data_IF_585500158928
#
_entry.id   IF_585500158928
#
_cell.length_a   1.000
_cell.length_b   1.000
_cell.length_c   1.000
_cell.angle_alpha   90.00
_cell.angle_beta   90.00
_cell.angle_gamma   90.00
#
_symmetry.space_group_name_H-M   'P 1'
#
loop_
_entity.id
_entity.type
_entity.pdbx_description
1 polymer ?
#
# COMPACT_ATOMS: atom_id res chain seq x y z
N UNK A 1 -6.89 13.44 -30.23
CA UNK A 1 -7.13 13.77 -28.72
C UNK A 1 -5.74 13.03 -27.79
N UNK A 2 -5.13 13.98 -27.29
CA UNK A 2 -3.89 13.45 -26.75
C UNK A 2 -4.49 12.59 -25.17
N UNK A 3 -3.32 11.50 -25.73
CA UNK A 3 -4.24 10.48 -24.81
C UNK A 3 -3.02 10.74 -23.32
N UNK A 4 -3.10 11.76 -23.01
CA UNK A 4 -1.86 11.69 -21.71
C UNK A 4 -2.22 10.42 -20.63
N UNK A 5 -1.65 9.90 -20.40
CA UNK A 5 -1.87 9.32 -18.91
C UNK A 5 -2.22 10.13 -18.18
N UNK A 6 -3.09 9.73 -16.93
CA UNK A 6 -3.48 10.53 -15.59
C UNK A 6 -2.25 10.93 -14.87
N UNK A 7 -2.29 11.48 -14.41
CA UNK A 7 -0.93 12.14 -12.55
C UNK A 7 -1.55 11.31 -11.60
N UNK A 8 -0.93 10.47 -11.32
CA UNK A 8 -1.21 9.81 -9.93
C UNK A 8 -0.37 9.70 -8.61
N UNK A 9 -0.80 10.37 -7.87
CA UNK A 9 -0.08 10.81 -6.73
C UNK A 9 -0.24 9.88 -5.32
N UNK A 10 0.98 9.30 -4.64
CA UNK A 10 0.99 8.66 -3.84
C UNK A 10 1.47 9.57 -2.65
N UNK A 11 0.40 9.19 -1.08
CA UNK A 11 1.09 9.99 0.03
C UNK A 11 1.25 8.64 1.07
N UNK A 12 2.98 8.55 1.03
CA UNK A 12 3.00 7.81 2.31
C UNK A 12 3.37 8.46 3.56
N UNK A 13 2.78 8.20 4.48
CA UNK A 13 2.39 8.54 6.15
C UNK A 13 3.16 8.03 7.11
N UNK A 14 4.09 7.79 6.85
CA UNK A 14 5.50 7.08 7.79
C UNK A 14 5.56 7.26 9.18
N UNK A 15 6.24 6.82 9.94
CA UNK A 15 6.89 7.18 11.49
C UNK A 15 7.58 8.18 11.33
N UNK A 16 9.02 7.96 10.48
CA UNK A 16 9.96 8.62 10.49
C UNK A 16 9.82 9.94 9.02
N UNK A 17 9.03 9.58 8.16
CA UNK A 17 9.36 10.81 7.02
C UNK A 17 7.60 10.78 6.57
N UNK A 18 7.15 11.34 5.88
CA UNK A 18 6.45 11.85 4.90
C UNK A 18 6.59 11.96 3.88
N UNK A 19 5.90 10.94 2.68
CA UNK A 19 6.42 11.03 1.29
C UNK A 19 5.44 11.66 0.42
N UNK A 20 5.60 12.37 -0.86
CA UNK A 20 4.66 12.66 -2.32
C UNK A 20 5.41 12.11 -3.31
N UNK A 21 4.92 11.96 -3.63
CA UNK A 21 5.10 11.51 -4.97
C UNK A 21 4.55 11.79 -6.00
N UNK A 22 4.35 12.20 -7.43
CA UNK A 22 3.60 12.69 -8.33
C UNK A 22 4.31 11.92 -9.65
N UNK A 23 3.54 10.36 -9.91
CA UNK A 23 4.05 10.13 -10.89
C UNK A 23 3.10 9.57 -12.66
N UNK A 24 3.46 9.53 -13.72
CA UNK A 24 2.87 9.35 -15.11
C UNK A 24 3.57 8.20 -15.44
N UNK A 25 2.64 6.86 -16.00
CA UNK A 25 2.96 6.23 -16.60
C UNK A 25 3.12 6.38 -18.02
N UNK A 26 4.58 6.75 -18.70
CA UNK A 26 4.84 6.89 -20.25
C UNK A 26 4.43 5.29 -21.40
N UNK A 27 4.41 5.70 -22.48
CA UNK A 27 4.25 4.82 -23.53
C UNK A 27 4.59 3.57 -23.28
N UNK A 28 6.12 3.49 -22.60
CA UNK A 28 6.70 2.13 -22.25
C UNK A 28 6.01 1.55 -21.02
N UNK A 29 4.94 2.28 -19.89
CA UNK A 29 4.44 1.73 -19.28
C UNK A 29 5.01 1.87 -17.53
N UNK A 30 6.63 2.49 -18.16
CA UNK A 30 7.16 3.07 -16.59
C UNK A 30 6.82 4.59 -16.58
N UNK A 31 6.87 4.70 -15.06
CA UNK A 31 6.72 6.06 -14.03
C UNK A 31 7.71 7.12 -14.45
N UNK A 32 7.27 7.67 -15.11
CA UNK A 32 7.42 9.11 -14.96
C UNK A 32 7.42 10.23 -13.85
N UNK A 33 8.35 10.82 -13.11
CA UNK A 33 8.50 11.27 -11.50
C UNK A 33 8.05 12.66 -11.69
N UNK A 34 7.22 13.22 -11.88
CA UNK A 34 6.77 14.77 -12.20
C UNK A 34 7.11 15.70 -11.01
N UNK A 35 6.69 15.16 -10.14
CA UNK A 35 7.48 15.85 -8.85
C UNK A 35 7.20 14.71 -7.33
N UNK A 36 8.34 14.96 -6.37
CA UNK A 36 8.70 14.14 -5.32
C UNK A 36 9.32 15.65 -4.53
N UNK A 37 8.74 15.03 -3.10
CA UNK A 37 8.49 15.89 -1.92
C UNK A 37 8.69 14.71 -0.52
N UNK A 38 9.25 15.41 0.05
CA UNK A 38 9.39 14.74 1.55
C UNK A 38 9.60 15.61 2.75
N UNK A 39 9.20 15.44 4.16
CA UNK A 39 9.14 15.55 5.24
C UNK A 39 9.50 14.87 6.62
N UNK A 40 10.11 15.55 7.53
CA UNK A 40 10.12 14.68 8.59
C UNK A 40 8.71 14.21 9.14
N UNK A 41 8.57 13.50 10.01
CA UNK A 41 7.62 13.34 10.03
C UNK A 41 7.19 13.18 11.62
N UNK A 42 6.00 14.12 11.96
CA UNK A 42 5.79 14.16 13.59
C UNK A 42 4.37 14.09 13.28
N UNK A 43 4.03 13.59 14.97
CA UNK A 43 2.66 13.53 15.00
C UNK A 43 2.04 11.97 14.82
N UNK A 44 3.25 11.27 14.24
CA UNK A 44 2.80 9.44 13.68
C UNK A 44 3.68 9.18 14.79
N UNK A 45 3.27 7.72 15.19
CA UNK A 45 3.68 6.63 15.96
C UNK A 45 3.19 5.37 15.30
N UNK A 46 4.23 4.40 15.18
CA UNK A 46 3.66 3.21 15.04
C UNK A 46 2.33 3.09 13.83
N UNK A 47 2.87 3.90 12.72
CA UNK A 47 2.11 3.99 11.93
C UNK A 47 0.88 4.67 11.78
N UNK A 48 0.43 4.95 13.09
CA UNK A 48 -0.97 5.73 13.60
C UNK A 48 -0.80 7.53 13.80
N UNK A 49 -1.74 7.96 13.36
CA UNK A 49 -1.80 9.28 13.43
C UNK A 49 -2.62 9.66 14.60
N UNK A 50 -1.42 10.30 15.85
CA UNK A 50 -1.76 10.38 17.06
C UNK A 50 -1.89 12.32 17.27
N UNK A 51 -0.86 12.64 16.32
CA UNK A 51 -1.42 14.31 16.63
C UNK A 51 -1.35 14.73 15.03
N UNK A 52 -2.75 14.95 14.70
CA UNK A 52 -3.47 15.70 13.51
C UNK A 52 -2.79 16.88 12.86
N UNK A 53 -2.52 17.95 14.19
CA UNK A 53 -1.80 19.07 13.33
C UNK A 53 -0.51 19.22 13.26
N UNK A 54 0.31 18.16 14.31
CA UNK A 54 1.64 18.28 13.67
C UNK A 54 2.17 17.18 12.12
N UNK A 55 0.82 16.56 11.87
CA UNK A 55 0.76 15.57 10.57
C UNK A 55 -0.01 16.69 9.45
N UNK A 56 -0.71 17.26 9.60
CA UNK A 56 -0.81 18.10 9.01
C UNK A 56 0.12 19.30 8.31
N UNK A 57 1.33 19.83 9.11
CA UNK A 57 2.15 20.74 8.56
C UNK A 57 3.54 19.52 8.34
N UNK A 58 3.63 18.24 8.46
CA UNK A 58 4.51 17.28 7.67
C UNK A 58 3.71 17.26 6.64
N UNK A 59 2.40 16.90 5.95
CA UNK A 59 2.20 16.69 4.63
C UNK A 59 2.13 17.99 3.74
N UNK A 60 2.06 19.08 4.49
CA UNK A 60 2.13 20.44 3.76
C UNK A 60 3.05 20.96 3.51
N UNK A 61 4.38 20.47 4.42
CA UNK A 61 5.59 20.74 4.01
C UNK A 61 6.21 19.79 3.02
N UNK A 62 5.52 18.19 2.91
CA UNK A 62 5.77 17.40 1.91
C UNK A 62 5.77 17.86 0.24
N UNK A 63 4.40 18.22 0.50
CA UNK A 63 3.78 18.78 -0.65
C UNK A 63 4.47 20.20 -0.95
N UNK A 64 4.64 20.97 -0.68
CA UNK A 64 5.38 22.67 -0.81
C UNK A 64 6.84 21.76 -1.20
N UNK A 65 7.79 21.32 -0.39
CA UNK A 65 8.54 20.65 -1.26
C UNK A 65 8.31 19.39 -2.51
N UNK A 66 7.18 18.97 -2.94
CA UNK A 66 6.72 18.52 -4.20
C UNK A 66 6.58 19.55 -5.41
N UNK A 67 5.70 20.43 -4.81
CA UNK A 67 5.73 21.88 -5.92
C UNK A 67 6.46 22.75 -6.23
N UNK A 68 7.56 22.82 -5.10
CA UNK A 68 9.19 23.51 -5.28
C UNK A 68 9.93 22.57 -6.52
N UNK A 69 9.70 21.33 -6.39
CA UNK A 69 10.17 20.19 -7.78
C UNK A 69 9.52 20.31 -9.06
N UNK A 70 8.55 20.61 -9.12
CA UNK A 70 7.70 21.24 -10.53
C UNK A 70 5.80 21.89 -9.56
N UNK A 71 6.22 22.86 -10.10
CA UNK A 71 5.20 23.98 -9.70
C UNK A 71 3.80 24.13 -10.58
N UNK A 72 3.86 23.08 -11.72
CA UNK A 72 2.95 23.54 -12.56
C UNK A 72 2.32 22.26 -12.34
N UNK A 73 2.33 21.50 -11.32
CA UNK A 73 1.58 20.61 -10.87
C UNK A 73 0.09 20.51 -10.14
N UNK A 74 -1.09 19.75 -10.36
CA UNK A 74 -1.92 20.70 -9.69
C UNK A 74 -2.94 18.80 -9.08
N UNK A 75 -2.82 18.93 -7.63
CA UNK A 75 -2.55 17.73 -7.30
C UNK A 75 -4.08 18.02 -6.01
N UNK A 76 -5.47 17.49 -6.39
CA UNK A 76 -6.39 17.24 -5.69
C UNK A 76 -6.55 16.25 -4.90
N UNK A 77 -6.27 15.15 -5.33
CA UNK A 77 -6.21 13.66 -4.99
C UNK A 77 -5.18 13.07 -4.49
N UNK A 78 -5.24 11.91 -3.68
CA UNK A 78 -3.96 11.11 -3.19
C UNK A 78 -4.53 9.81 -2.86
N UNK A 79 -3.44 8.52 -3.50
CA UNK A 79 -3.63 7.62 -3.11
C UNK A 79 -2.71 7.45 -1.42
N UNK A 80 -2.88 6.75 -0.44
CA UNK A 80 -2.94 6.35 0.66
C UNK A 80 -2.85 5.72 1.17
N UNK A 81 -0.91 5.09 2.08
CA UNK A 81 -0.91 4.37 2.59
C UNK A 81 -1.08 4.01 3.99
N UNK A 82 -1.52 3.12 4.23
CA UNK A 82 -1.96 3.05 5.62
C UNK A 82 -1.43 1.36 6.11
N UNK A 83 -1.28 1.62 7.36
CA UNK A 83 -0.52 0.38 8.36
C UNK A 83 -0.32 0.64 9.65
N UNK A 84 -0.36 -0.42 11.09
CA UNK A 84 -0.20 0.22 12.18
C UNK A 84 -0.87 -1.44 12.56
N UNK A 85 -1.13 -1.68 13.78
CA UNK A 85 -1.13 -2.82 14.71
C UNK A 85 -2.59 -3.07 14.65
N UNK A 86 -3.48 -1.84 14.18
CA UNK A 86 -5.09 -1.90 14.29
C UNK A 86 -5.64 -2.37 12.95
N UNK A 87 -4.58 -2.85 11.81
CA UNK A 87 -5.02 -3.60 10.91
C UNK A 87 -4.70 -4.99 11.49
N UNK A 88 -5.98 -5.41 10.73
CA UNK A 88 -6.72 -6.79 10.85
C UNK A 88 -6.98 -7.71 9.54
N UNK A 89 -6.87 -8.62 9.56
CA UNK A 89 -7.30 -9.49 8.73
C UNK A 89 -8.58 -10.29 8.84
N UNK A 90 -9.22 -11.07 8.05
CA UNK A 90 -10.60 -12.21 8.21
C UNK A 90 -10.73 -12.93 7.13
N UNK A 91 -10.45 -13.74 7.34
CA UNK A 91 -10.72 -15.13 5.69
C UNK A 91 -12.37 -15.49 5.85
N UNK A 92 -13.15 -15.23 4.64
CA UNK A 92 -14.32 -15.45 4.44
C UNK A 92 -15.05 -15.37 3.28
N UNK A 93 -15.73 -16.41 2.84
CA UNK A 93 -15.87 -16.91 1.76
C UNK A 93 -17.49 -16.49 1.25
N UNK A 94 -17.54 -16.78 -0.06
CA UNK A 94 -18.65 -15.44 -0.70
C UNK A 94 -19.11 -16.74 -1.87
N UNK A 95 -20.58 -17.29 -2.16
CA UNK A 95 -21.25 -17.79 -3.12
C UNK A 95 -22.03 -16.85 -3.57
N UNK A 96 -22.35 -16.92 -4.96
CA UNK A 96 -23.41 -16.25 -5.47
C UNK A 96 -23.76 -17.48 -6.85
N UNK A 97 -25.33 -17.56 -7.06
CA UNK A 97 -25.70 -18.12 -7.97
C UNK A 97 -26.15 -17.41 -9.10
N UNK A 98 -25.89 -17.74 -10.31
CA UNK A 98 -25.40 -16.80 -11.68
C UNK A 98 -26.96 -17.23 -11.85
N UNK A 99 -27.69 -16.20 -12.86
CA UNK A 99 -28.81 -16.08 -13.38
C UNK A 99 -28.78 -16.51 -14.47
N UNK A 100 -27.79 -16.04 -15.20
CA UNK A 100 -27.66 -16.33 -16.73
C UNK A 100 -26.58 -17.54 -16.75
N UNK A 101 -26.76 -18.70 -16.53
CA UNK A 101 -25.82 -19.83 -16.53
C UNK A 101 -25.18 -20.23 -17.72
N UNK A 102 -25.94 -19.77 -19.32
CA UNK A 102 -25.43 -20.20 -20.63
C UNK A 102 -24.79 -18.96 -21.36
N UNK A 103 -24.16 -18.28 -19.94
CA UNK A 103 -23.32 -17.13 -20.48
C UNK A 103 -22.10 -17.03 -19.88
N UNK A 104 -21.07 -16.98 -20.75
CA UNK A 104 -19.93 -16.71 -19.62
C UNK A 104 -19.47 -15.95 -18.80
N UNK A 105 -18.92 -16.56 -17.62
CA UNK A 105 -18.75 -15.54 -16.29
C UNK A 105 -18.13 -14.17 -16.22
N UNK A 106 -18.32 -13.12 -16.21
CA UNK A 106 -18.03 -12.43 -16.16
C UNK A 106 -17.15 -10.81 -15.07
N UNK A 107 -16.47 -10.04 -15.40
CA UNK A 107 -15.85 -8.97 -14.55
C UNK A 107 -17.16 -8.65 -13.03
N UNK A 108 -18.57 -8.80 -13.60
CA UNK A 108 -19.43 -7.85 -13.55
C UNK A 108 -19.73 -9.14 -11.81
N UNK A 109 -20.11 -10.42 -12.67
CA UNK A 109 -19.89 -11.32 -11.33
C UNK A 109 -19.18 -10.87 -10.42
N UNK A 110 -17.62 -11.02 -10.31
CA UNK A 110 -16.73 -11.00 -9.76
C UNK A 110 -16.38 -9.54 -8.42
N UNK A 111 -17.10 -8.57 -8.97
CA UNK A 111 -17.45 -7.29 -8.54
C UNK A 111 -18.80 -7.45 -7.50
N UNK A 112 -19.83 -7.82 -8.04
CA UNK A 112 -20.73 -8.54 -7.27
C UNK A 112 -20.23 -9.37 -5.86
N UNK A 113 -19.59 -10.31 -6.42
CA UNK A 113 -18.72 -10.88 -5.16
C UNK A 113 -18.39 -10.80 -3.95
N UNK A 114 -16.99 -9.49 -4.83
CA UNK A 114 -16.75 -8.72 -3.80
C UNK A 114 -17.25 -7.71 -3.07
N UNK A 115 -18.58 -7.23 -3.97
CA UNK A 115 -19.50 -5.82 -3.18
C UNK A 115 -19.94 -7.21 -2.21
N UNK A 116 -20.80 -7.80 -1.91
CA UNK A 116 -21.46 -8.87 -0.62
C UNK A 116 -19.98 -8.74 0.67
N UNK A 117 -19.04 -8.88 -0.13
CA UNK A 117 -18.08 -9.41 1.16
C UNK A 117 -18.06 -8.37 1.99
N UNK A 118 -18.28 -6.88 1.26
CA UNK A 118 -18.11 -5.42 2.14
C UNK A 118 -19.31 -5.68 3.06
N UNK A 119 -20.55 -6.37 2.44
CA UNK A 119 -21.44 -6.39 3.97
C UNK A 119 -21.47 -7.24 5.52
N UNK A 120 -19.95 -7.69 4.94
CA UNK A 120 -19.82 -8.93 6.57
C UNK A 120 -19.67 -8.07 7.71
N UNK A 121 -20.51 -8.84 8.62
CA UNK A 121 -20.17 -8.52 9.76
C UNK A 121 -18.70 -8.50 10.69
N UNK A 122 -18.33 -6.95 10.94
CA UNK A 122 -17.38 -6.93 11.48
C UNK A 122 -16.95 -6.39 12.79
N UNK A 123 -16.25 -6.74 13.93
CA UNK A 123 -16.07 -6.08 15.44
C UNK A 123 -16.51 -4.78 15.30
N UNK A 124 -17.29 -4.22 15.87
CA UNK A 124 -17.86 -2.67 16.47
C UNK A 124 -16.81 -1.83 16.89
N UNK A 125 -16.16 -0.53 15.71
CA UNK A 125 -15.00 -0.08 15.73
C UNK A 125 -14.38 -0.03 15.05
N UNK A 126 -13.90 -1.20 13.96
CA UNK A 126 -13.45 -1.25 12.84
C UNK A 126 -13.93 -1.14 11.53
N UNK A 127 -13.85 -0.54 10.27
CA UNK A 127 -13.75 -0.40 9.24
C UNK A 127 -13.16 -1.57 8.20
N UNK A 128 -14.35 -2.40 7.17
CA UNK A 128 -13.53 -2.62 5.99
C UNK A 128 -12.32 -1.62 5.17
N UNK A 129 -11.19 -2.46 5.23
CA UNK A 129 -9.99 -1.11 4.27
C UNK A 129 -10.35 -1.75 2.69
N UNK A 130 -10.18 -2.99 2.56
CA UNK A 130 -10.04 -3.69 1.20
C UNK A 130 -10.62 -5.49 1.25
N UNK A 131 -11.19 -5.88 0.20
CA UNK A 131 -11.49 -7.05 0.17
C UNK A 131 -10.87 -7.71 -1.25
N UNK A 132 -9.67 -8.22 -0.39
CA UNK A 132 -9.38 -9.41 -1.34
C UNK A 132 -9.69 -10.55 -2.33
N UNK A 133 -10.01 -10.96 -3.23
CA UNK A 133 -10.27 -12.32 -3.28
C UNK A 133 -9.10 -12.98 -3.66
N UNK A 134 -9.39 -14.59 -3.33
CA UNK A 134 -8.28 -15.12 -3.44
C UNK A 134 -8.51 -16.67 -4.37
N UNK A 135 -8.81 -17.34 -3.78
CA UNK A 135 -9.04 -18.64 -5.26
C UNK A 135 -10.70 -18.48 -5.34
N UNK A 136 -11.22 -18.41 -6.29
CA UNK A 136 -12.34 -18.65 -6.82
C UNK A 136 -12.76 -20.48 -7.00
N UNK A 137 -14.20 -20.57 -7.09
CA UNK A 137 -14.62 -21.45 -7.54
C UNK A 137 -15.76 -21.99 -8.15
N UNK A 138 -15.97 -22.70 -9.28
CA UNK A 138 -17.00 -22.86 -10.59
C UNK A 138 -17.33 -23.68 -10.41
N UNK A 139 -18.93 -24.10 -10.24
CA UNK A 139 -19.51 -25.64 -9.61
C UNK A 139 -18.46 -26.32 -8.93
N UNK A 140 -18.29 -27.11 -9.07
CA UNK A 140 -17.40 -28.38 -8.33
C UNK A 140 -15.63 -27.77 -8.46
N UNK A 141 -15.39 -27.06 -9.30
CA UNK A 141 -14.00 -26.64 -9.87
C UNK A 141 -13.59 -26.22 -8.87
N UNK A 142 -12.12 -26.08 -8.24
CA UNK A 142 -11.78 -25.38 -7.08
C UNK A 142 -10.43 -24.62 -7.69
N UNK A 143 -10.06 -23.67 -7.00
CA UNK A 143 -8.14 -23.64 -6.99
C UNK A 143 -8.23 -22.26 -8.48
N UNK A 144 -9.48 -22.26 -9.04
CA UNK A 144 -9.64 -21.11 -10.37
C UNK A 144 -8.60 -19.56 -9.81
N UNK A 145 -7.72 -19.25 -10.70
CA UNK A 145 -7.16 -17.81 -9.90
C UNK A 145 -8.23 -16.86 -10.78
N UNK A 146 -8.50 -17.06 -11.78
CA UNK A 146 -9.44 -16.08 -12.48
C UNK A 146 -10.69 -16.89 -13.63
N UNK A 147 -11.80 -16.40 -12.83
CA UNK A 147 -13.18 -17.42 -13.33
C UNK A 147 -13.55 -16.61 -14.38
N UNK A 148 -13.03 -15.77 -15.53
CA UNK A 148 -13.79 -14.58 -16.37
C UNK A 148 -13.68 -15.74 -17.51
N UNK A 149 -14.80 -16.11 -18.76
CA UNK A 149 -14.57 -16.84 -19.78
C UNK A 149 -15.24 -18.32 -19.39
N UNK A 150 -15.40 -18.76 -18.08
CA UNK A 150 -15.34 -20.07 -17.24
C UNK A 150 -17.57 -20.16 -17.76
N UNK A 151 -17.96 -21.03 -17.95
CA UNK A 151 -19.22 -21.39 -17.66
C UNK A 151 -19.73 -21.97 -16.57
N UNK A 152 -20.25 -21.95 -15.55
CA UNK A 152 -20.95 -22.58 -14.28
C UNK A 152 -21.97 -21.85 -13.88
N UNK A 153 -23.13 -22.47 -13.19
CA UNK A 153 -24.38 -22.34 -12.44
C UNK A 153 -23.90 -21.68 -10.89
N UNK A 154 -22.47 -21.66 -10.42
CA UNK A 154 -22.23 -21.08 -9.00
C UNK A 154 -20.87 -20.76 -9.57
N UNK A 155 -20.71 -19.77 -8.80
CA UNK A 155 -19.27 -18.79 -8.63
C UNK A 155 -19.21 -18.56 -6.66
N UNK A 156 -18.07 -19.25 -6.53
CA UNK A 156 -17.87 -18.74 -5.27
C UNK A 156 -16.06 -18.41 -4.72
N UNK A 157 -15.67 -17.72 -4.05
CA UNK A 157 -14.48 -17.23 -3.84
C UNK A 157 -14.22 -17.45 -2.25
N UNK A 158 -12.73 -17.68 -1.44
CA UNK A 158 -12.11 -17.07 -0.48
C UNK A 158 -11.45 -15.34 -0.74
N UNK A 159 -12.19 -15.03 0.81
CA UNK A 159 -11.31 -13.66 0.48
C UNK A 159 -10.60 -13.34 1.72
N UNK A 160 -9.78 -12.68 1.62
CA UNK A 160 -9.54 -11.73 2.29
C UNK A 160 -9.70 -10.75 2.68
N UNK A 161 -10.74 -10.39 3.93
CA UNK A 161 -11.06 -9.25 3.61
C UNK A 161 -9.79 -8.58 5.17
N UNK A 162 -9.56 -7.05 4.93
CA UNK A 162 -8.66 -6.24 5.57
C UNK A 162 -9.47 -4.99 6.43
N UNK A 163 -9.37 -5.06 7.47
CA UNK A 163 -10.13 -4.35 8.22
C UNK A 163 -9.27 -3.40 9.36
N UNK A 164 -9.75 -2.42 9.63
CA UNK A 164 -8.79 -1.79 10.37
C UNK A 164 -9.54 -0.31 11.61
N UNK A 165 -9.51 0.02 12.73
CA UNK A 165 -9.92 1.18 13.43
C UNK A 165 -10.54 2.24 12.90
N UNK A 166 -11.87 2.37 12.85
CA UNK A 166 -12.18 3.98 12.39
C UNK A 166 -11.66 5.31 12.75
N UNK A 167 -11.17 5.15 14.34
CA UNK A 167 -10.69 6.40 14.77
C UNK A 167 -9.43 6.68 13.99
N UNK A 168 -8.29 5.84 13.99
CA UNK A 168 -7.18 5.46 12.99
C UNK A 168 -7.51 6.02 11.19
N UNK A 169 -8.26 5.39 10.89
CA UNK A 169 -8.88 5.90 9.13
C UNK A 169 -9.53 7.08 9.42
N UNK A 170 -10.37 7.90 10.21
CA UNK A 170 -10.58 9.02 10.98
C UNK A 170 -9.01 10.35 10.43
N UNK A 171 -8.38 9.53 11.02
CA UNK A 171 -7.51 10.76 11.42
C UNK A 171 -6.48 10.66 10.03
N UNK A 172 -6.53 10.07 9.21
CA UNK A 172 -5.85 9.82 8.59
C UNK A 172 -6.58 10.47 7.60
N UNK A 173 -7.52 10.18 7.10
CA UNK A 173 -7.92 10.98 5.95
C UNK A 173 -8.61 12.64 6.59
N UNK A 174 -8.95 13.10 7.71
CA UNK A 174 -9.07 14.74 8.51
C UNK A 174 -7.43 15.02 8.00
N UNK A 175 -6.46 14.37 8.26
CA UNK A 175 -5.21 14.90 8.16
C UNK A 175 -4.73 15.75 6.83
N UNK A 176 -5.39 14.04 5.92
CA UNK A 176 -5.38 14.68 4.44
C UNK A 176 -5.95 15.40 3.81
N UNK A 177 -7.53 15.65 4.15
CA UNK A 177 -8.25 16.73 3.88
C UNK A 177 -8.04 17.94 4.66
N UNK A 178 -7.62 18.30 6.02
CA UNK A 178 -7.05 19.51 6.14
C UNK A 178 -6.08 20.09 5.56
N UNK A 179 -5.09 19.19 5.10
CA UNK A 179 -3.92 19.57 3.71
C UNK A 179 -4.61 20.01 2.89
N UNK A 180 -5.65 19.71 2.34
CA UNK A 180 -6.36 20.51 1.05
C UNK A 180 -5.89 19.65 0.10
N UNK A 181 -6.23 18.15 0.22
CA UNK A 181 -5.71 17.26 -0.50
C UNK A 181 -7.23 16.34 -0.46
N UNK A 182 -7.80 15.44 -0.99
CA UNK A 182 -8.49 14.39 -0.91
C UNK A 182 -8.06 12.85 -1.34
N UNK A 183 -8.99 12.15 -0.52
CA UNK A 183 -8.12 10.61 -0.19
C UNK A 183 -8.99 10.15 -1.30
N UNK A 184 -7.91 9.42 -2.01
CA UNK A 184 -8.75 8.58 -3.46
C UNK A 184 -9.29 7.55 -2.82
N UNK A 185 -7.94 7.01 -2.82
CA UNK A 185 -8.05 5.48 -1.87
C UNK A 185 -6.91 5.41 -0.96
N UNK A 186 -7.64 4.49 0.38
CA UNK A 186 -6.84 3.66 1.45
C UNK A 186 -6.07 2.65 0.78
N UNK A 187 -4.63 2.47 0.69
CA UNK A 187 -4.07 0.99 0.40
C UNK A 187 -3.27 0.83 1.75
N UNK A 188 -3.34 -0.58 1.53
CA UNK A 188 -2.32 -1.12 2.60
C UNK A 188 -1.22 -1.41 2.28
N UNK A 189 -0.46 -0.91 3.31
CA UNK A 189 1.11 -0.38 2.83
C UNK A 189 1.51 -1.43 2.43
N UNK A 190 2.21 -2.82 2.95
CA UNK A 190 2.66 -4.12 2.31
C UNK A 190 2.51 -4.42 1.02
N UNK A 191 1.05 -4.58 0.74
CA UNK A 191 0.35 -4.40 -0.81
C UNK A 191 0.66 -3.36 -2.03
N UNK A 192 0.92 -2.41 -1.04
CA UNK A 192 1.86 -1.36 -2.27
C UNK A 192 2.89 -1.82 -2.49
N UNK A 193 3.77 -1.67 -1.35
CA UNK A 193 5.17 -1.82 -1.23
C UNK A 193 5.33 -3.17 -2.22
N UNK A 194 4.98 -4.23 -1.99
CA UNK A 194 4.77 -5.59 -2.84
C UNK A 194 4.75 -5.37 -4.23
N UNK A 195 3.73 -4.20 -4.76
CA UNK A 195 3.25 -3.93 -5.94
C UNK A 195 4.81 -3.18 -6.95
N UNK A 196 5.60 -3.06 -5.94
CA UNK A 196 6.92 -1.61 -6.61
C UNK A 196 7.80 -2.81 -6.46
N UNK A 197 8.20 -3.72 -5.90
CA UNK A 197 9.34 -4.58 -5.58
C UNK A 197 8.88 -6.25 -5.79
N UNK A 198 8.19 -6.22 -6.45
CA UNK A 198 7.74 -7.88 -6.90
C UNK A 198 7.54 -7.74 -8.28
N UNK A 199 8.33 -9.01 -9.36
CA UNK A 199 8.06 -9.18 -10.52
C UNK A 199 6.49 -10.71 -10.86
N UNK A 200 6.32 -10.81 -11.61
CA UNK A 200 5.74 -11.98 -11.62
C UNK A 200 6.11 -13.04 -11.43
N UNK A 201 7.28 -13.37 -12.03
CA UNK A 201 8.22 -14.33 -11.45
C UNK A 201 8.27 -14.81 -10.15
N UNK A 202 8.21 -13.72 -8.98
CA UNK A 202 8.29 -13.79 -7.80
C UNK A 202 6.94 -14.09 -7.05
N UNK A 203 5.60 -14.04 -7.66
CA UNK A 203 4.27 -14.09 -7.86
C UNK A 203 4.06 -15.44 -7.75
N UNK A 204 4.83 -15.93 -9.02
CA UNK A 204 4.56 -17.14 -9.26
C UNK A 204 5.73 -18.21 -8.13
N UNK A 205 6.85 -17.78 -8.07
CA UNK A 205 7.35 -18.77 -7.33
C UNK A 205 7.14 -18.90 -5.66
N UNK A 206 6.31 -18.05 -5.79
CA UNK A 206 6.15 -17.44 -3.71
C UNK A 206 6.68 -16.87 -3.07
N UNK A 207 6.05 -16.20 -2.75
CA UNK A 207 7.26 -15.15 -1.52
C UNK A 207 6.85 -14.33 -0.97
N UNK A 208 7.49 -14.00 0.26
CA UNK A 208 7.07 -12.92 1.46
C UNK A 208 7.60 -11.46 1.23
N UNK A 209 6.95 -10.52 1.17
CA UNK A 209 7.56 -8.94 1.39
C UNK A 209 7.45 -8.91 2.84
N UNK A 210 8.92 -8.24 3.24
CA UNK A 210 9.07 -7.87 4.81
C UNK A 210 9.21 -6.08 4.48
N UNK A 211 8.53 -5.60 4.58
CA UNK A 211 8.72 -3.80 4.39
C UNK A 211 9.12 -3.47 5.98
N UNK A 212 10.50 -3.47 6.34
CA UNK A 212 10.88 -2.78 7.33
C UNK A 212 11.07 -0.87 7.50
N UNK A 213 10.44 -0.79 8.24
CA UNK A 213 9.84 0.96 8.43
C UNK A 213 10.29 1.34 9.62
N UNK A 214 10.23 2.64 9.93
CA UNK A 214 10.56 3.29 11.12
C UNK A 214 9.40 2.64 12.09
N UNK A 215 8.19 2.55 12.31
CA UNK A 215 7.49 2.02 13.58
C UNK A 215 6.99 0.80 13.66
N UNK A 216 6.61 0.14 12.11
CA UNK A 216 6.00 -1.17 12.14
C UNK A 216 7.17 -1.64 10.85
N UNK A 217 6.97 -3.54 11.11
CA UNK A 217 7.52 -3.81 9.96
C UNK A 217 6.47 -4.62 9.27
N UNK A 218 6.09 -5.00 7.83
CA UNK A 218 4.61 -4.91 7.55
C UNK A 218 5.05 -6.33 6.58
N UNK A 219 4.06 -7.20 6.65
CA UNK A 219 4.16 -8.50 6.21
C UNK A 219 3.19 -8.61 5.06
N UNK A 220 3.88 -9.29 3.98
CA UNK A 220 2.61 -9.78 2.94
C UNK A 220 3.37 -10.86 2.21
N UNK A 221 2.52 -12.21 2.43
CA UNK A 221 3.12 -13.57 1.50
C UNK A 221 2.02 -13.78 0.53
N UNK A 222 2.41 -14.24 -0.40
CA UNK A 222 2.11 -14.60 -1.97
C UNK A 222 2.81 -16.01 -2.20
N UNK A 223 1.94 -17.08 -2.51
CA UNK A 223 1.62 -17.62 -3.45
C UNK A 223 0.90 -18.70 -4.01
N UNK A 224 1.26 -19.05 -5.40
CA UNK A 224 0.53 -19.32 -6.66
C UNK A 224 -0.16 -17.74 -7.01
N UNK A 225 0.88 -16.83 -6.91
CA UNK A 225 -0.31 -15.05 -7.19
C UNK A 225 -1.38 -14.77 -6.56
N UNK A 226 -1.53 -15.70 -5.18
CA UNK A 226 -2.28 -15.34 -4.10
C UNK A 226 -1.87 -14.52 -2.86
N UNK A 227 -2.44 -13.54 -2.44
CA UNK A 227 -2.45 -13.17 -1.24
C UNK A 227 -3.17 -14.49 0.10
N UNK A 228 -1.82 -15.09 0.70
CA UNK A 228 -1.87 -16.20 1.60
C UNK A 228 -2.43 -15.29 2.95
N UNK A 229 -1.24 -14.84 3.44
CA UNK A 229 -1.28 -13.80 4.70
C UNK A 229 -0.72 -12.20 3.98
N UNK A 230 -0.99 -11.31 5.15
CA UNK A 230 -0.89 -10.06 5.44
C UNK A 230 -0.54 -9.72 7.54
N UNK A 231 0.35 -9.58 7.70
CA UNK A 231 0.70 -9.06 9.56
C UNK A 231 1.39 -7.36 9.33
N UNK A 232 1.04 -7.16 10.43
CA UNK A 232 1.96 -5.77 11.09
C UNK A 232 2.18 -6.07 12.41
N UNK A 233 3.84 -5.85 12.54
CA UNK A 233 4.50 -6.12 13.53
C UNK A 233 5.09 -4.93 14.37
N UNK A 234 4.27 -4.82 15.62
CA UNK A 234 4.87 -3.57 15.76
C UNK A 234 6.29 -3.15 16.04
N UNK A 235 7.32 -3.39 15.95
CA UNK A 235 9.00 -3.09 15.94
C UNK A 235 9.21 -2.82 14.52
N UNK A 236 10.09 -2.39 14.33
CA UNK A 236 10.88 -1.88 13.49
C UNK A 236 12.20 -0.39 13.79
N UNK A 237 12.67 0.20 12.71
CA UNK A 237 13.48 1.01 12.80
C UNK A 237 13.67 1.95 14.34
N UNK A 238 12.73 2.32 14.58
CA UNK A 238 12.73 3.25 15.59
C UNK A 238 12.99 2.19 17.24
N UNK A 239 12.84 1.01 17.32
CA UNK A 239 12.93 0.40 18.64
C UNK A 239 14.06 -0.15 18.78
N UNK A 240 14.88 -0.03 17.64
CA UNK A 240 16.25 -0.21 17.29
C UNK A 240 17.31 0.68 17.28
N UNK A 241 16.70 2.11 17.44
CA UNK A 241 17.02 3.77 17.58
C UNK A 241 17.12 3.62 19.20
N UNK A 242 15.57 3.25 19.84
CA UNK A 242 15.54 3.41 21.32
C UNK A 242 16.61 2.05 21.95
N UNK A 243 16.57 0.71 21.75
CA UNK A 243 17.35 0.09 22.28
C UNK A 243 18.95 0.68 22.15
N UNK A 244 19.68 1.02 20.87
CA UNK A 244 21.02 1.75 21.43
C UNK A 244 20.82 2.90 21.90
N UNK A 245 19.93 3.88 21.76
CA UNK A 245 19.63 5.10 23.22
C UNK A 245 20.28 4.37 24.23
N UNK A 246 19.22 3.72 24.75
CA UNK A 246 19.12 2.64 26.10
C UNK A 246 20.69 2.36 26.74
N UNK A 247 20.68 1.39 25.72
CA UNK A 247 22.17 0.27 25.83
C UNK A 247 23.32 1.65 25.76
N UNK A 248 23.60 2.06 25.27
CA UNK A 248 24.72 2.92 25.06
C UNK A 248 24.65 4.05 25.77
N UNK A 249 23.29 4.75 26.30
CA UNK A 249 23.75 6.08 27.05
C UNK A 249 23.79 6.92 26.34
N UNK A 250 23.05 7.29 25.17
CA UNK A 250 23.05 8.41 24.50
C UNK A 250 21.93 8.75 23.86
N UNK A 251 21.81 10.43 23.15
CA UNK A 251 20.68 11.03 23.04
C UNK A 251 19.68 9.93 21.55
N UNK A 252 18.62 10.23 21.79
CA UNK A 252 18.19 9.48 20.56
C UNK A 252 18.59 9.73 19.02
N UNK A 253 19.00 11.51 19.02
CA UNK A 253 19.38 11.60 17.49
C UNK A 253 20.57 10.89 17.29
N UNK A 254 21.29 10.78 18.10
CA UNK A 254 23.31 10.52 17.58
C UNK A 254 23.09 8.94 17.57
N UNK A 255 22.04 8.28 18.54
CA UNK A 255 21.17 6.71 18.27
C UNK A 255 20.79 6.21 16.84
N UNK A 256 20.10 7.20 16.58
CA UNK A 256 19.84 7.09 14.64
C UNK A 256 20.93 7.27 13.83
N UNK A 257 21.86 8.29 13.60
CA UNK A 257 22.83 8.85 13.04
C UNK A 257 23.68 7.58 13.47
N UNK A 258 23.72 6.77 15.03
CA UNK A 258 24.75 5.82 14.58
C UNK A 258 24.12 4.34 13.97
N UNK A 259 22.98 3.82 13.75
CA UNK A 259 22.38 3.42 13.33
C UNK A 259 22.73 3.27 11.76
N UNK A 260 22.16 4.37 11.03
CA UNK A 260 22.46 4.66 9.79
C UNK A 260 23.78 4.57 9.78
N UNK A 261 24.52 5.24 9.91
CA UNK A 261 25.99 4.91 9.28
C UNK A 261 27.11 3.96 9.81
N UNK A 262 27.04 3.29 10.76
CA UNK A 262 27.96 2.48 11.05
C UNK A 262 27.17 1.19 11.47
N UNK A 263 25.41 0.73 11.67
CA UNK A 263 24.81 -0.09 11.85
C UNK A 263 25.26 -1.30 10.79
N UNK A 264 24.99 -2.68 11.71
CA UNK A 264 25.43 -3.95 11.25
C UNK A 264 23.97 -4.82 11.78
N UNK A 265 23.68 -5.78 10.92
CA UNK A 265 22.50 -7.01 11.29
C UNK A 265 23.36 -8.00 12.04
N UNK A 266 24.71 -7.99 11.72
CA UNK A 266 25.62 -9.13 12.07
C UNK A 266 26.27 -8.20 13.11
N UNK A 267 26.84 -8.86 14.63
CA UNK A 267 28.11 -8.35 15.10
C UNK A 267 29.21 -8.80 14.91
N UNK A 268 29.24 -9.88 14.31
CA UNK A 268 30.62 -10.96 13.52
C UNK A 268 31.47 -10.18 12.77
N UNK A 269 30.48 -9.45 11.90
CA UNK A 269 31.00 -8.56 11.20
C UNK A 269 31.45 -7.21 10.83
N UNK A 270 31.19 -6.92 12.34
CA UNK A 270 31.52 -5.43 12.87
C UNK A 270 33.31 -5.88 13.41
N UNK A 271 34.02 -4.67 13.15
CA UNK A 271 35.49 -4.42 12.99
C UNK A 271 35.66 -4.48 14.58
N UNK A 272 36.26 -5.52 15.16
CA UNK A 272 36.80 -5.56 16.70
C UNK A 272 36.85 -4.40 17.13
N UNK A 273 38.38 -3.68 16.97
CA UNK A 273 39.09 -2.79 17.05
C UNK A 273 38.32 -1.19 16.95
N UNK A 274 36.84 -1.26 16.21
CA UNK A 274 36.30 0.45 15.70
C UNK A 274 35.53 0.70 16.57
N UNK A 275 36.08 1.64 17.04
CA UNK A 275 35.17 2.90 17.85
C UNK A 275 34.23 4.34 16.81
N UNK A 276 33.49 4.65 17.40
CA UNK A 276 33.11 5.69 16.95
C UNK A 276 32.71 7.22 18.41
N UNK A 277 33.47 8.06 17.75
CA UNK A 277 33.24 8.96 18.92
C UNK A 277 32.47 10.02 18.77
N UNK A 278 31.88 9.93 19.87
CA UNK A 278 30.52 11.22 19.95
C UNK A 278 30.87 12.15 20.94
N UNK A 279 30.48 13.27 20.56
CA UNK A 279 30.70 14.68 21.64
C UNK A 279 29.68 14.42 23.20
N UNK A 280 30.22 14.74 23.97
CA UNK A 280 30.05 14.84 25.17
C UNK A 280 28.97 15.70 25.43
N UNK A 281 27.42 15.26 26.82
CA UNK A 281 26.62 16.52 26.33
C UNK A 281 27.47 17.36 27.53
N UNK A 282 27.40 19.25 26.88
CA UNK A 282 27.57 20.13 27.83
C UNK A 282 28.71 19.92 28.65
N UNK A 283 30.16 19.87 28.23
CA UNK A 283 30.98 20.04 28.74
C UNK A 283 31.49 18.69 29.39
N UNK A 284 30.84 17.47 28.98
CA UNK A 284 31.15 16.04 29.61
C UNK A 284 32.10 15.52 28.16
N UNK A 285 33.14 14.93 28.92
CA UNK A 285 34.23 14.01 27.86
C UNK A 285 33.33 13.41 26.33
N UNK A 286 33.99 13.78 25.88
CA UNK A 286 33.78 12.49 24.09
C UNK A 286 33.37 10.75 25.17
N UNK A 287 32.41 10.38 24.28
CA UNK A 287 32.64 8.95 24.50
C UNK A 287 32.59 7.76 23.29
N UNK A 288 33.35 7.41 23.35
CA UNK A 288 33.84 6.35 22.74
C UNK A 288 32.67 5.04 22.86
N UNK A 289 32.34 4.61 21.48
CA UNK A 289 31.46 3.93 21.59
C UNK A 289 31.87 2.32 20.37
N UNK A 290 32.14 1.45 20.90
CA UNK A 290 32.60 0.36 19.92
C UNK A 290 31.43 -0.27 19.13
N UNK A 291 31.49 -0.19 17.39
CA UNK A 291 31.23 -0.34 16.40
C UNK A 291 30.80 -1.84 17.13
N UNK A 292 31.22 -2.58 17.67
CA UNK A 292 30.31 -4.54 17.61
C UNK A 292 29.70 -4.04 18.68
N UNK A 293 29.85 -3.41 19.69
CA UNK A 293 28.74 -3.29 20.73
C UNK A 293 27.54 -2.30 20.03
N UNK A 294 27.69 -1.69 18.99
CA UNK A 294 26.62 -1.55 18.39
C UNK A 294 25.32 -2.30 17.66
N UNK A 295 26.78 -3.08 16.94
CA UNK A 295 26.08 -4.04 15.96
C UNK A 295 25.69 -5.13 16.94
N UNK A 296 25.87 -5.99 18.25
CA UNK A 296 25.24 -6.68 19.17
C UNK A 296 23.62 -6.12 19.12
N UNK A 297 23.81 -4.70 19.79
CA UNK A 297 22.08 -4.29 20.37
C UNK A 297 21.38 -4.32 18.83
N UNK A 298 21.89 -4.28 17.53
CA UNK A 298 21.10 -3.64 16.38
C UNK A 298 20.82 -5.33 16.21
N UNK A 299 21.88 -6.37 16.42
CA UNK A 299 21.36 -7.93 15.90
C UNK A 299 20.01 -8.09 17.06
N UNK A 300 20.14 -8.03 18.28
CA UNK A 300 19.36 -8.67 18.83
C UNK A 300 17.67 -8.00 18.81
N UNK A 301 17.18 -6.64 17.99
CA UNK A 301 16.55 -6.35 18.09
C UNK A 301 16.02 -6.73 16.33
N UNK A 302 16.90 -6.78 15.55
CA UNK A 302 16.76 -7.60 14.29
C UNK A 302 16.31 -8.54 14.25
N UNK A 303 17.02 -9.39 15.27
CA UNK A 303 16.70 -11.54 15.27
C UNK A 303 15.44 -11.36 15.41
N UNK A 304 15.21 -10.33 16.67
CA UNK A 304 13.38 -10.84 17.28
C UNK A 304 12.51 -10.46 16.03
N UNK A 305 12.68 -9.05 15.35
CA UNK A 305 11.64 -9.05 14.21
C UNK A 305 11.87 -9.98 13.22
N UNK A 306 12.79 -11.18 12.89
CA UNK A 306 12.92 -11.91 11.82
C UNK A 306 12.03 -13.32 12.77
N UNK A 307 12.65 -13.18 13.65
CA UNK A 307 11.44 -14.64 14.70
C UNK A 307 9.60 -13.75 14.56
N UNK A 308 9.44 -12.87 14.69
CA UNK A 308 8.10 -12.17 14.42
C UNK A 308 7.97 -12.93 13.13
N UNK A 309 8.47 -12.44 11.90
CA UNK A 309 8.35 -12.80 10.44
C UNK A 309 8.15 -14.03 10.34
N UNK A 310 9.46 -15.19 11.16
CA UNK A 310 9.18 -16.66 10.93
C UNK A 310 8.39 -17.23 11.68
N UNK A 311 7.56 -16.24 12.58
CA UNK A 311 6.07 -16.66 13.30
C UNK A 311 5.01 -16.95 12.35
N UNK A 312 4.73 -15.73 11.98
CA UNK A 312 3.87 -15.77 11.18
C UNK A 312 3.84 -16.42 9.37
N UNK A 313 5.11 -17.09 9.01
CA UNK A 313 5.45 -17.41 7.50
C UNK A 313 4.48 -18.73 8.21
N UNK A 314 4.89 -18.96 9.58
CA UNK A 314 4.48 -21.08 10.52
C UNK A 314 3.14 -20.77 10.03
N UNK A 315 2.21 -19.41 10.19
CA UNK A 315 0.67 -19.35 10.40
C UNK A 315 0.41 -19.61 9.20
N UNK A 316 0.71 -19.35 8.16
CA UNK A 316 0.40 -19.73 6.82
C UNK A 316 0.00 -20.91 6.72
N UNK A 317 0.91 -21.90 6.89
CA UNK A 317 0.89 -23.39 6.84
C UNK A 317 1.58 -23.72 5.74
N UNK A 318 2.66 -22.72 4.96
CA UNK A 318 3.49 -23.07 3.79
C UNK A 318 4.65 -23.46 4.26
N UNK A 319 4.98 -24.76 3.52
CA UNK A 319 6.36 -24.95 4.14
C UNK A 319 7.35 -24.09 3.64
N UNK A 320 8.51 -24.21 4.04
CA UNK A 320 9.63 -23.57 3.24
C UNK A 320 10.08 -23.74 1.52
N UNK A 321 9.92 -24.97 1.21
CA UNK A 321 9.93 -25.23 -0.09
C UNK A 321 8.60 -24.83 -0.83
N UNK A 322 7.27 -24.15 -0.44
CA UNK A 322 6.46 -23.39 -1.21
C UNK A 322 6.99 -21.95 -1.05
N UNK A 323 7.75 -21.32 -0.70
CA UNK A 323 8.48 -19.54 -0.73
C UNK A 323 9.62 -19.83 -1.92
N UNK A 324 9.52 -20.24 -2.90
CA UNK A 324 10.69 -20.66 -3.78
C UNK A 324 11.54 -18.96 -4.10
N UNK A 325 10.27 -18.04 -4.51
CA UNK A 325 11.02 -16.29 -4.20
C UNK A 325 11.02 -16.23 -3.28
N UNK A 326 11.63 -17.10 -1.95
CA UNK A 326 12.34 -16.27 -0.66
C UNK A 326 11.51 -15.06 0.02
N UNK A 327 12.46 -14.37 0.58
CA UNK A 327 11.84 -12.95 1.40
C UNK A 327 12.55 -11.84 0.48
N UNK A 328 11.54 -10.72 0.11
CA UNK A 328 12.01 -9.69 -0.33
C UNK A 328 11.84 -8.31 0.69
N UNK A 329 12.72 -8.02 1.04
CA UNK A 329 13.14 -7.16 2.09
C UNK A 329 13.29 -5.58 1.68
N UNK A 330 12.23 -4.95 2.33
CA UNK A 330 12.36 -3.56 1.39
C UNK A 330 11.60 -2.48 2.76
N UNK A 331 11.55 -0.81 2.55
CA UNK A 331 11.27 -0.42 3.27
C UNK A 331 12.82 0.59 3.77
N UNK A 332 12.76 1.30 4.66
CA UNK A 332 14.20 2.07 5.48
C UNK A 332 14.61 1.01 6.12
N UNK A 333 14.06 0.30 6.65
CA UNK A 333 15.48 -0.36 7.75
C UNK A 333 16.23 -1.59 6.91
N UNK A 334 15.17 -2.09 5.41
CA UNK A 334 15.95 -3.03 4.95
C UNK A 334 17.58 -2.74 4.57
N UNK A 335 18.04 -1.33 4.30
CA UNK A 335 19.26 -1.03 3.96
C UNK A 335 20.27 -1.10 5.20
N UNK A 336 20.00 -1.72 6.32
CA UNK A 336 20.47 -2.27 7.04
C UNK A 336 21.76 -3.63 6.98
N UNK A 337 23.19 -2.71 7.07
CA UNK A 337 24.17 -3.52 6.11
C UNK A 337 24.10 -5.19 7.40
N UNK A 338 24.32 -6.38 6.29
CA UNK A 338 24.13 -7.98 6.33
C UNK A 338 22.86 -8.44 7.11
N UNK A 339 21.76 -7.35 6.68
CA UNK A 339 20.69 -8.24 6.64
C UNK A 339 19.82 -8.80 6.08
N UNK A 340 20.51 -8.86 5.39
CA UNK A 340 20.44 -10.38 4.00
C UNK A 340 20.26 -11.90 4.81
N UNK A 341 21.97 -11.76 5.06
CA UNK A 341 22.44 -13.16 5.77
C UNK A 341 21.63 -13.08 7.51
N UNK A 342 21.79 -12.00 8.30
CA UNK A 342 20.74 -12.51 8.93
C UNK A 342 19.20 -13.09 8.76
N UNK A 343 18.64 -12.28 7.91
CA UNK A 343 17.43 -12.65 7.92
C UNK A 343 17.28 -14.27 7.21
N UNK A 344 18.23 -14.48 6.28
CA UNK A 344 18.50 -16.31 5.68
C UNK A 344 18.75 -17.12 7.14
N UNK A 345 19.69 -16.40 7.91
CA UNK A 345 20.19 -17.07 8.79
C UNK A 345 18.82 -17.43 10.15
N UNK A 346 17.81 -16.72 10.28
CA UNK A 346 16.72 -17.02 10.95
C UNK A 346 15.32 -17.58 10.32
N UNK A 347 15.38 -17.22 9.51
CA UNK A 347 14.21 -17.75 8.88
C UNK A 347 14.72 -18.89 7.65
N UNK A 348 15.68 -19.36 7.44
CA UNK A 348 16.29 -20.25 6.72
C UNK A 348 15.54 -20.51 5.30
N UNK A 349 15.09 -19.29 4.41
CA UNK A 349 14.96 -18.88 2.99
C UNK A 349 15.91 -17.94 3.31
N UNK A 350 15.95 -17.96 1.80
CA UNK A 350 16.88 -16.76 0.71
C UNK A 350 15.93 -15.71 0.64
N UNK A 351 17.07 -14.55 0.84
CA UNK A 351 16.58 -13.02 1.10
C UNK A 351 17.24 -11.88 -0.06
N UNK A 352 16.17 -11.20 -0.77
CA UNK A 352 17.07 -10.14 -1.36
C UNK A 352 16.39 -8.79 -0.62
N UNK A 353 17.30 -7.84 -1.26
CA UNK A 353 16.06 -6.76 -1.30
C UNK A 353 15.55 -5.87 -2.44
N UNK A 354 14.71 -5.59 -1.97
CA UNK A 354 13.66 -4.97 -3.06
C UNK A 354 13.97 -3.60 -3.49
N UNK A 355 14.09 -3.37 -4.20
CA UNK A 355 13.53 -1.66 -5.11
C UNK A 355 12.89 -1.55 -6.29
N UNK A 356 12.39 -0.43 -5.99
CA UNK A 356 11.23 -0.17 -6.59
C UNK A 356 11.80 0.68 -8.36
N UNK A 357 12.62 -0.02 -8.21
CA UNK A 357 13.57 0.57 -10.38
C UNK A 357 13.08 0.53 -10.86
N UNK A 358 12.57 -0.99 -10.82
CA UNK A 358 11.93 -1.66 -12.20
C UNK A 358 10.60 -1.13 -12.70
N UNK A 359 9.93 -0.12 -12.09
CA UNK A 359 9.10 0.43 -12.24
C UNK A 359 8.97 1.98 -12.97
N UNK A 360 10.36 2.63 -12.54
CA UNK A 360 10.33 4.26 -12.80
C UNK A 360 11.42 3.83 -14.26
N UNK A 361 10.67 5.45 -15.28
CA UNK A 361 11.72 5.61 -16.19
C UNK A 361 12.89 5.93 -16.37
N UNK A 362 13.97 5.85 -16.93
CA UNK A 362 15.22 6.32 -17.42
C UNK A 362 15.08 7.69 -16.70
N UNK A 363 16.61 8.48 -16.41
CA UNK A 363 16.54 9.45 -15.57
C UNK A 363 15.46 9.95 -14.80
N UNK A 364 15.10 9.24 -14.03
CA UNK A 364 14.09 9.23 -12.46
C UNK A 364 15.46 9.85 -11.78
N UNK A 365 14.76 10.37 -10.12
CA UNK A 365 15.41 10.98 -9.03
C UNK A 365 16.33 9.22 -8.67
N UNK A 366 17.72 9.72 -8.27
CA UNK A 366 18.14 8.13 -7.85
C UNK A 366 17.44 7.82 -6.27
N UNK A 367 17.31 8.98 -5.84
CA UNK A 367 16.42 8.44 -4.43
C UNK A 367 15.75 8.03 -4.52
N UNK A 368 15.02 7.98 -5.39
CA UNK A 368 13.40 7.15 -5.71
C UNK A 368 13.94 5.50 -5.80
N UNK A 369 14.88 5.10 -6.61
CA UNK A 369 15.30 3.89 -6.41
C UNK A 369 15.64 3.05 -4.95
N UNK A 370 15.43 3.89 -4.26
CA UNK A 370 15.84 3.08 -2.72
C UNK A 370 14.37 2.43 -2.16
N UNK A 371 14.68 1.33 -1.61
CA UNK A 371 14.12 0.70 -0.82
C UNK A 371 12.89 1.02 0.03
N UNK A 372 13.13 2.63 0.47
CA UNK A 372 12.76 3.57 1.54
C UNK A 372 11.36 4.08 0.98
N UNK A 373 11.07 4.04 -0.33
CA UNK A 373 10.19 4.96 -1.48
C UNK A 373 8.92 3.51 -2.17
N UNK A 374 9.78 2.46 -1.76
CA UNK A 374 8.59 0.95 -2.08
C UNK A 374 7.51 1.46 -2.17
N UNK A 375 7.09 1.85 -0.79
CA UNK A 375 5.34 2.17 -0.77
C UNK A 375 5.10 3.09 -1.52
N UNK A 376 5.27 4.23 -1.33
CA UNK A 376 4.91 5.56 -1.69
C UNK A 376 4.95 5.41 -3.99
N UNK A 377 5.50 4.49 -4.40
CA UNK A 377 5.86 4.33 -5.50
C UNK A 377 4.56 2.73 -5.78
N UNK A 378 4.53 2.45 -5.01
CA UNK A 378 3.39 1.08 -5.00
C UNK A 378 2.33 1.88 -5.36
N UNK A 379 2.23 2.72 -4.22
CA UNK A 379 0.44 3.42 -4.17
C UNK A 379 0.23 4.19 -5.07
N UNK A 380 1.68 4.49 -6.42
CA UNK A 380 0.92 5.30 -7.33
C UNK A 380 0.79 3.71 -8.40
N UNK A 381 1.35 2.67 -8.68
CA UNK A 381 0.75 1.55 -9.45
C UNK A 381 -0.04 1.03 -9.15
N UNK A 382 -1.06 1.06 -8.11
CA UNK A 382 -2.02 0.54 -7.50
C UNK A 382 -3.08 1.67 -8.07
N UNK A 383 -2.62 2.95 -8.16
CA UNK A 383 -3.58 4.08 -8.38
C UNK A 383 -3.93 3.60 -9.81
N UNK A 384 -2.59 3.26 -10.87
CA UNK A 384 -2.95 3.55 -12.06
C UNK A 384 -3.88 1.35 -12.23
N UNK A 385 -3.64 0.56 -11.64
CA UNK A 385 -4.32 -0.59 -11.43
C UNK A 385 -6.02 -0.37 -11.52
N UNK A 386 -6.02 0.72 -10.39
CA UNK A 386 -7.84 0.82 -10.83
C UNK A 386 -7.90 1.95 -11.93
N UNK A 387 -7.05 2.68 -12.21
CA UNK A 387 -7.59 3.79 -13.26
C UNK A 387 -7.74 2.59 -14.38
N UNK A 388 -7.13 1.88 -15.04
CA UNK A 388 -6.71 0.78 -16.09
C UNK A 388 -8.35 -0.27 -16.09
N UNK A 389 -8.80 -0.58 -14.66
CA UNK A 389 -9.60 -1.55 -14.21
C UNK A 389 -10.95 -0.92 -14.94
N UNK A 390 -11.15 0.53 -14.46
CA UNK A 390 -12.15 1.08 -14.50
C UNK A 390 -12.22 1.71 -16.01
N UNK A 391 -11.43 1.64 -16.82
CA UNK A 391 -10.87 2.07 -17.99
C UNK A 391 -11.66 1.04 -19.01
N UNK A 392 -11.18 -0.33 -18.54
CA UNK A 392 -10.97 -1.57 -19.19
C UNK A 392 -12.79 -1.44 -19.19
N UNK A 393 -13.54 -1.37 -17.92
CA UNK A 393 -15.11 -1.39 -17.87
C UNK A 393 -15.54 -0.81 -18.50
N UNK A 394 -15.42 0.45 -18.64
CA UNK A 394 -16.05 1.69 -19.37
C UNK A 394 -15.46 1.58 -21.20
N UNK A 395 -14.92 0.68 -21.54
CA UNK A 395 -15.10 0.36 -23.38
C UNK A 395 -15.93 -0.62 -23.62
N UNK A 396 -15.79 -1.61 -22.31
CA UNK A 396 -16.67 -2.77 -22.80
C UNK A 396 -18.51 -2.71 -22.46
N UNK A 397 -18.23 -1.76 -21.75
CA UNK A 397 -20.05 -1.35 -21.86
C UNK A 397 -20.57 -0.29 -22.88
N UNK A 398 -19.33 1.13 -23.43
CA UNK A 398 -19.70 1.30 -24.52
C UNK A 398 -19.36 1.13 -25.84
N UNK A 399 -18.21 0.01 -26.13
CA UNK A 399 -18.71 -0.81 -27.21
C UNK A 399 -20.03 -1.82 -27.50
N UNK A 400 -21.07 -2.21 -26.42
CA UNK A 400 -21.91 -2.50 -26.23
C UNK A 400 -23.19 -1.67 -26.98
N UNK A 401 -22.64 -0.83 -26.89
CA UNK A 401 -23.89 -0.11 -27.67
C UNK A 401 -23.70 -0.15 -29.07
N UNK A 402 -23.99 -0.86 -29.79
CA UNK A 402 -24.72 -0.69 -31.16
C UNK A 402 -25.27 0.30 -31.43
N UNK A 403 -25.03 1.38 -31.86
CA UNK A 403 -26.02 2.26 -32.60
C UNK A 403 -26.88 1.85 -33.85
N UNK A 404 -28.12 1.55 -33.75
CA UNK A 404 -28.59 1.16 -34.85
C UNK A 404 -28.58 2.00 -36.20
N UNK A 405 -28.27 1.02 -36.83
CA UNK A 405 -27.74 1.39 -38.40
C UNK A 405 -28.86 2.76 -38.98
N UNK A 406 -29.65 2.79 -38.38
CA UNK A 406 -30.67 3.92 -39.10
C UNK A 406 -30.27 5.37 -38.19
N UNK A 407 -29.20 5.53 -37.80
CA UNK A 407 -28.87 6.65 -36.71
C UNK A 407 -27.59 6.99 -36.94
N UNK A 408 -26.65 6.11 -37.59
CA UNK A 408 -25.56 6.31 -38.27
C UNK A 408 -25.84 6.89 -39.31
N UNK A 409 -27.07 6.77 -40.12
CA UNK A 409 -26.97 6.83 -41.59
C UNK A 409 -27.60 8.73 -41.59
N UNK A 410 -28.32 9.30 -40.33
CA UNK A 410 -28.89 10.62 -39.91
C UNK A 410 -27.36 11.45 -39.52
N UNK A 411 -26.83 10.74 -38.76
CA UNK A 411 -25.64 11.89 -38.61
C UNK A 411 -24.43 11.99 -39.58
N UNK A 412 -24.31 11.19 -40.58
CA UNK A 412 -23.54 11.10 -41.82
C UNK A 412 -23.88 12.17 -42.72
N UNK A 413 -25.33 12.37 -42.91
CA UNK A 413 -26.05 13.56 -43.79
C UNK A 413 -26.10 14.96 -42.95
N UNK A 414 -25.76 14.90 -41.57
CA UNK A 414 -26.07 16.16 -40.80
C UNK A 414 -24.66 16.79 -40.50
N UNK A 415 -23.63 15.99 -40.47
CA UNK A 415 -22.26 16.51 -40.17
C UNK A 415 -21.89 16.60 -39.05
N UNK A 416 -22.52 16.56 -38.09
CA UNK A 416 -22.66 16.30 -36.12
C UNK A 416 -22.03 14.97 -36.07
N UNK A 417 -20.89 15.16 -35.26
CA UNK A 417 -20.81 13.67 -34.43
C UNK A 417 -22.13 13.68 -33.39
N UNK A 418 -22.42 12.50 -33.52
CA UNK A 418 -23.99 11.90 -33.16
C UNK A 418 -23.15 11.19 -31.54
N UNK A 419 -22.29 11.81 -31.00
CA UNK A 419 -21.44 11.35 -29.66
C UNK A 419 -22.20 12.02 -28.33
N UNK A 420 -22.65 12.90 -28.71
CA UNK A 420 -23.08 14.28 -27.17
C UNK A 420 -24.41 13.94 -27.12
N UNK A 421 -25.37 13.70 -28.13
CA UNK A 421 -26.61 13.49 -28.21
C UNK A 421 -27.09 11.86 -27.64
N UNK A 422 -26.27 10.92 -27.38
CA UNK A 422 -26.52 9.38 -26.49
C UNK A 422 -26.36 9.20 -25.53
N UNK A 423 -25.77 9.81 -24.85
CA UNK A 423 -25.35 9.71 -23.34
C UNK A 423 -26.43 10.98 -22.57
N UNK A 424 -27.37 10.55 -22.40
CA UNK A 424 -28.51 10.88 -21.69
C UNK A 424 -27.93 11.19 -20.07
N UNK A 425 -27.80 12.54 -19.43
CA UNK A 425 -27.47 12.81 -18.19
C UNK A 425 -28.16 11.90 -17.18
N UNK A 426 -29.27 10.94 -17.50
CA UNK A 426 -29.27 9.85 -16.00
C UNK A 426 -28.08 9.02 -16.39
N UNK A 427 -27.86 8.13 -17.00
CA UNK A 427 -26.58 7.11 -17.48
C UNK A 427 -25.30 7.71 -17.23
N UNK A 428 -25.60 8.97 -17.05
CA UNK A 428 -24.07 9.69 -16.36
C UNK A 428 -24.16 9.69 -14.72
N UNK A 429 -25.38 10.25 -14.64
CA UNK A 429 -26.02 10.33 -13.34
C UNK A 429 -25.84 9.05 -12.40
N UNK A 430 -26.61 7.79 -13.06
CA UNK A 430 -26.18 6.45 -12.31
C UNK A 430 -24.77 6.18 -12.44
N UNK A 431 -24.08 6.52 -13.45
CA UNK A 431 -22.29 6.18 -13.10
C UNK A 431 -21.94 7.27 -12.15
N UNK A 432 -21.72 8.33 -11.92
CA UNK A 432 -21.64 8.77 -11.05
C UNK A 432 -22.23 8.71 -9.47
N UNK A 433 -23.31 7.44 -9.49
CA UNK A 433 -23.90 7.21 -8.55
C UNK A 433 -23.38 5.75 -8.05
N UNK A 434 -22.19 5.13 -8.73
CA UNK A 434 -21.98 4.10 -7.82
C UNK A 434 -20.18 4.81 -7.74
N UNK A 435 -19.87 5.52 -8.28
CA UNK A 435 -18.50 6.34 -7.71
C UNK A 435 -18.97 7.17 -6.40
N UNK A 436 -20.75 7.84 -6.82
CA UNK A 436 -20.99 8.45 -5.41
C UNK A 436 -21.41 7.67 -4.51
N UNK A 437 -21.89 6.21 -4.56
CA UNK A 437 -22.21 5.41 -3.78
C UNK A 437 -21.04 5.02 -2.60
N UNK A 438 -19.88 5.70 -2.86
CA UNK A 438 -18.80 5.65 -1.76
C UNK A 438 -19.02 6.97 -1.24
N UNK A 439 -19.48 7.95 -1.72
CA UNK A 439 -19.47 9.17 -1.16
C UNK A 439 -20.97 9.46 -0.35
N UNK A 440 -21.75 9.22 -0.95
CA UNK A 440 -23.30 9.14 -0.02
C UNK A 440 -23.26 8.13 0.83
N UNK A 441 -22.65 6.75 0.90
CA UNK A 441 -22.64 6.09 2.48
C UNK A 441 -21.81 6.88 3.50
N UNK A 442 -21.25 7.71 3.04
CA UNK A 442 -20.20 8.84 4.04
C UNK A 442 -21.18 9.79 4.18
N UNK A 443 -21.52 10.21 3.12
CA UNK A 443 -22.61 11.28 3.63
C UNK A 443 -24.04 10.83 4.67
N UNK A 444 -24.74 9.94 3.65
CA UNK A 444 -25.92 9.30 4.67
C UNK A 444 -25.78 8.85 6.03
N UNK A 445 -25.02 8.40 6.70
CA UNK A 445 -24.23 8.15 7.70
C UNK A 445 -23.97 9.50 8.45
N UNK A 446 -23.58 10.36 8.10
CA UNK A 446 -23.32 11.78 8.95
C UNK A 446 -24.40 12.38 9.46
N UNK A 447 -25.64 12.23 8.43
CA UNK A 447 -27.04 12.90 8.43
C UNK A 447 -28.19 11.69 9.19
N UNK A 448 -27.85 10.60 9.41
CA UNK A 448 -28.65 10.17 10.73
C UNK A 448 -28.00 10.39 11.85
N UNK A 449 -26.80 10.66 12.08
CA UNK A 449 -26.06 11.17 13.43
C UNK A 449 -26.53 12.48 14.28
N UNK A 450 -27.26 13.29 12.98
CA UNK A 450 -27.33 14.63 13.23
C UNK A 450 -28.93 14.56 13.23
N UNK A 451 -29.22 13.82 12.59
CA UNK A 451 -31.41 13.85 13.36
C UNK A 451 -31.33 13.07 15.00
N UNK A 452 -30.32 12.59 15.48
CA UNK A 452 -30.46 11.79 16.31
C UNK A 452 -29.91 12.70 17.87
N UNK A 453 -28.74 13.83 17.62
CA UNK A 453 -28.61 14.94 18.32
C UNK A 453 -29.71 16.48 18.44
N UNK A 454 -30.39 16.49 17.95
CA UNK A 454 -31.64 17.49 17.44
C UNK A 454 -33.09 17.16 18.42
N UNK A 455 -32.98 15.79 18.89
CA UNK A 455 -33.73 14.74 19.78
C UNK A 455 -33.73 15.05 21.18
N UNK A 456 -32.78 15.50 21.74
CA UNK A 456 -32.25 15.30 22.71
C UNK A 456 -32.13 16.75 23.66
N UNK A 457 -32.85 18.10 22.69
CA UNK A 457 -32.60 19.27 23.65
C UNK A 457 -33.88 19.68 24.03
#
# INVERSE_FOLDING_TARGET
MNNEQPIIVGLDIGTTKIAVIAGRKNEFGKLEILGFGKSNSNGVKHSQVLNIDETIKAIKTALENCFASNPNLDINEVYVGIAGHHIKSLQTRGDIVRQKTEEEITQREIDQLIDDQYKTYIPAGDQIIDVIPQEFTVDNFQNIPNPIGYGGVKIGANFHIITGDKNAIRNINRSVEKSGLHTKDLVLQPLASSSAVMGQEDLEAGVAIVDIGGGTTDLAVFYEGILKHTAVIPFAGENITNDIKTGLGVLKTQAEQMKVQFGSALANEAKANAYITIPGLRGMPAKEISVKNLANIIQARMSEIMDFVTYHLKQVGLDNKALNGGIILTGGGSQLKHLIQLTEYVTGLNARIGFPNEHLAAGHIEELSKPTYSTCIGLILKGYDDYEHNRKQFEKEYKKVEVPDGLRRVAEEEGEPVVEEVVSDDKVKQRKGLNNFWGKFKDGIIDLFKEEEDKHL
#
